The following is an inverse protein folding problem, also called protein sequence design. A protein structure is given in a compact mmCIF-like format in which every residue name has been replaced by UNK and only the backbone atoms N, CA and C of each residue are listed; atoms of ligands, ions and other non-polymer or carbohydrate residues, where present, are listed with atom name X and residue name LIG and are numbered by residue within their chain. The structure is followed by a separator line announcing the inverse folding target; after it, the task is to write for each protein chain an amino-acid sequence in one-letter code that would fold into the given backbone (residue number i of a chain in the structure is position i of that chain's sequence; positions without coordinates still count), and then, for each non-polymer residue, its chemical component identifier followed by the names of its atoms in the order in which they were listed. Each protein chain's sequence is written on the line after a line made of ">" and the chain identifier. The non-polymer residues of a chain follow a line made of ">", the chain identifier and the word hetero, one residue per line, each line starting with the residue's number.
data_IF_528171628548
#
_entry.id   IF_528171628548
#
_cell.length_a   1.000
_cell.length_b   1.000
_cell.length_c   1.000
_cell.angle_alpha   90.00
_cell.angle_beta   90.00
_cell.angle_gamma   90.00
#
_symmetry.space_group_name_H-M   'P 1'
#
loop_
_entity.id
_entity.type
_entity.pdbx_description
1 polymer ?
#
# COMPACT_ATOMS: atom_id res chain seq x y z
N UNK A 1 -4.20 -11.26 7.46
CA UNK A 1 -4.20 -10.30 6.68
C UNK A 1 -3.67 -10.07 5.46
N UNK A 2 -3.69 -9.92 4.73
CA UNK A 2 -2.98 -9.69 2.91
C UNK A 2 -3.45 -8.38 2.77
N UNK A 3 -2.51 -7.43 2.37
CA UNK A 3 -2.29 -6.12 1.67
C UNK A 3 -1.14 -6.20 0.58
N UNK A 4 -1.74 -4.58 -0.19
CA UNK A 4 -0.88 -4.40 -0.95
C UNK A 4 -1.24 -3.12 -1.75
N UNK A 5 -0.25 -2.54 -1.88
CA UNK A 5 0.04 -0.76 -2.18
C UNK A 5 0.38 -0.47 -3.86
N UNK A 6 -0.16 0.31 -4.10
CA UNK A 6 -0.35 1.15 -5.08
C UNK A 6 0.54 2.59 -4.91
N UNK A 7 1.55 3.61 -5.27
CA UNK A 7 1.23 4.77 -5.35
C UNK A 7 0.95 5.75 -6.52
N UNK A 8 0.17 6.53 -6.58
CA UNK A 8 -0.25 7.12 -7.83
C UNK A 8 0.41 8.75 -7.49
N UNK A 9 1.69 8.69 -8.45
CA UNK A 9 2.71 9.96 -8.95
C UNK A 9 1.58 11.07 -9.30
N UNK A 10 0.26 10.66 -10.12
CA UNK A 10 -0.73 11.91 -10.72
C UNK A 10 -1.40 12.64 -9.72
N UNK A 11 -1.82 11.55 -8.55
CA UNK A 11 -2.99 11.62 -7.56
C UNK A 11 -2.13 12.39 -6.46
N UNK A 12 -0.72 12.00 -6.28
CA UNK A 12 -0.43 12.05 -5.07
C UNK A 12 -0.12 11.07 -3.80
N UNK A 13 -1.34 9.72 -4.19
CA UNK A 13 -2.34 8.99 -3.15
C UNK A 13 -1.62 8.09 -3.48
N UNK A 14 -1.27 7.06 -1.84
CA UNK A 14 -1.46 5.87 -1.58
C UNK A 14 -2.78 4.75 -1.63
N UNK A 15 -2.56 3.96 -2.51
CA UNK A 15 -3.62 3.33 -2.80
C UNK A 15 -3.36 2.12 -1.63
N UNK A 16 -4.17 1.91 -0.24
CA UNK A 16 -3.55 0.55 0.01
C UNK A 16 -4.81 -0.34 0.10
N UNK A 17 -4.51 -1.52 -0.57
CA UNK A 17 -5.93 -2.86 -1.01
C UNK A 17 -5.55 -3.56 0.72
N UNK A 18 -6.54 -3.95 1.39
CA UNK A 18 -6.63 -4.89 2.56
C UNK A 18 -7.12 -5.72 2.45
N UNK A 19 -7.51 -6.99 2.63
CA UNK A 19 -7.81 -8.28 2.75
C UNK A 19 -7.95 -9.14 4.27
N UNK A 20 -9.12 -8.86 4.86
CA UNK A 20 -8.98 -9.44 6.39
C UNK A 20 -9.53 -11.24 6.23
N UNK A 21 -8.49 -12.33 7.05
CA UNK A 21 -9.70 -13.19 7.14
C UNK A 21 -8.96 -13.83 8.32
N UNK A 22 -10.39 -14.55 8.86
CA UNK A 22 -10.13 -15.09 10.41
C UNK A 22 -9.68 -16.66 9.98
N UNK A 23 -9.14 -17.17 10.98
CA UNK A 23 -8.45 -18.21 11.20
C UNK A 23 -9.80 -19.08 11.45
N UNK A 24 -10.33 -18.64 12.46
CA UNK A 24 -11.76 -19.35 13.41
C UNK A 24 -12.00 -19.90 12.51
N UNK A 25 -12.73 -21.19 12.42
CA UNK A 25 -12.86 -22.29 12.13
C UNK A 25 -14.30 -22.37 12.56
N UNK A 26 -15.44 -21.94 12.01
CA UNK A 26 -16.77 -22.56 12.57
C UNK A 26 -17.34 -23.36 12.97
N UNK A 27 -17.71 -23.43 13.88
CA UNK A 27 -17.66 -24.90 14.13
C UNK A 27 -18.97 -24.99 13.89
N UNK A 28 -18.55 -26.67 13.48
CA UNK A 28 -19.38 -27.71 12.30
C UNK A 28 -20.78 -28.28 13.11
N UNK A 29 -20.80 -27.94 14.28
CA UNK A 29 -21.93 -28.51 15.13
C UNK A 29 -22.81 -27.62 16.28
N UNK A 30 -23.75 -26.59 15.11
CA UNK A 30 -24.77 -26.38 15.18
C UNK A 30 -25.96 -26.98 14.27
N UNK A 31 -27.06 -27.93 14.52
CA UNK A 31 -27.61 -28.57 14.20
C UNK A 31 -28.84 -27.48 14.83
N UNK A 32 -29.13 -26.31 13.97
CA UNK A 32 -30.22 -25.77 14.06
C UNK A 32 -30.83 -24.86 12.87
N UNK A 33 -32.17 -26.02 12.38
CA UNK A 33 -32.55 -25.41 11.84
C UNK A 33 -33.34 -24.19 12.09
N UNK A 34 -32.46 -23.33 11.45
CA UNK A 34 -32.73 -21.89 11.48
C UNK A 34 -32.32 -21.32 9.90
N UNK A 35 -33.85 -20.89 9.27
CA UNK A 35 -33.94 -20.24 7.84
C UNK A 35 -32.27 -19.07 7.62
N UNK A 36 -32.08 -19.47 6.40
CA UNK A 36 -30.83 -19.25 5.76
C UNK A 36 -30.71 -17.22 5.29
N UNK A 37 -31.04 -16.81 6.46
CA UNK A 37 -30.34 -15.53 6.86
C UNK A 37 -29.94 -15.12 8.23
N UNK A 38 -28.57 -14.42 7.82
CA UNK A 38 -27.57 -13.79 9.11
C UNK A 38 -26.63 -15.04 9.76
N UNK A 39 -25.43 -14.46 9.75
CA UNK A 39 -24.26 -14.64 10.71
C UNK A 39 -23.19 -14.36 9.94
N UNK A 40 -23.65 -12.86 9.24
CA UNK A 40 -22.52 -11.80 8.76
C UNK A 40 -22.66 -10.39 9.51
N UNK A 41 -22.86 -11.21 10.73
CA UNK A 41 -22.95 -10.40 11.57
C UNK A 41 -22.05 -10.16 13.24
N UNK A 42 -21.10 -10.63 13.38
CA UNK A 42 -20.37 -10.70 14.50
C UNK A 42 -18.34 -10.66 13.90
N UNK A 43 -18.54 -10.45 12.83
CA UNK A 43 -17.21 -11.17 12.15
C UNK A 43 -16.22 -9.67 12.03
N UNK A 44 -15.12 -9.16 13.26
CA UNK A 44 -14.77 -7.96 12.88
C UNK A 44 -13.93 -7.89 14.12
N UNK A 45 -12.82 -7.30 14.54
CA UNK A 45 -11.66 -6.79 15.11
C UNK A 45 -12.52 -5.41 15.34
N UNK A 46 -13.28 -5.07 16.80
CA UNK A 46 -13.47 -3.60 17.30
C UNK A 46 -12.22 -2.80 16.79
N UNK A 47 -12.60 -1.44 16.11
CA UNK A 47 -11.94 -0.42 16.47
C UNK A 47 -11.07 0.36 14.52
N UNK A 48 -9.92 0.61 14.40
CA UNK A 48 -9.57 1.24 13.50
C UNK A 48 -7.90 1.11 14.11
N UNK A 49 -7.18 0.51 12.80
CA UNK A 49 -5.87 0.32 12.82
C UNK A 49 -5.19 1.37 12.01
N UNK A 50 -4.20 1.88 12.91
CA UNK A 50 -3.36 2.67 12.39
C UNK A 50 -2.19 2.26 11.24
N UNK A 51 -2.18 2.83 9.95
CA UNK A 51 -1.39 2.91 9.15
C UNK A 51 -0.28 4.01 9.05
N UNK A 52 1.12 3.68 9.25
CA UNK A 52 2.07 4.71 9.22
C UNK A 52 2.31 4.68 7.74
N UNK A 53 2.78 5.72 7.35
CA UNK A 53 3.18 6.25 6.13
C UNK A 53 4.34 7.45 6.24
N UNK A 54 5.47 6.77 6.07
CA UNK A 54 7.14 7.13 6.29
C UNK A 54 7.25 7.72 4.73
N UNK A 55 7.57 9.11 4.58
CA UNK A 55 7.81 9.85 3.33
C UNK A 55 9.24 10.52 3.29
N UNK A 56 9.38 11.24 2.38
CA UNK A 56 10.89 12.08 2.54
C UNK A 56 10.88 13.22 3.31
N UNK A 57 9.29 13.85 3.96
CA UNK A 57 9.01 15.03 4.21
C UNK A 57 8.90 14.40 5.87
N UNK A 58 8.85 13.47 6.16
CA UNK A 58 8.15 12.68 7.63
C UNK A 58 7.73 11.44 7.95
N UNK A 59 6.92 11.06 8.75
CA UNK A 59 6.14 9.67 9.13
C UNK A 59 4.96 10.56 9.74
N UNK A 60 4.18 10.08 8.71
CA UNK A 60 2.39 10.34 9.21
C UNK A 60 1.65 8.93 9.50
N UNK A 61 0.67 9.30 10.79
CA UNK A 61 -0.14 7.93 11.34
C UNK A 61 -1.55 8.22 10.92
N UNK A 62 -2.31 7.31 10.50
CA UNK A 62 -3.63 7.31 9.68
C UNK A 62 -4.34 6.14 10.42
N UNK A 63 -5.30 6.84 11.56
CA UNK A 63 -6.02 5.69 11.79
C UNK A 63 -7.18 5.34 10.67
N UNK A 64 -6.81 4.77 9.83
CA UNK A 64 -7.91 4.86 8.52
C UNK A 64 -8.52 3.51 8.26
N UNK A 65 -7.92 2.37 9.17
CA UNK A 65 -8.18 1.19 8.25
C UNK A 65 -9.42 0.36 9.30
N UNK A 66 -10.70 -0.30 8.75
CA UNK A 66 -11.68 -0.73 9.95
C UNK A 66 -11.26 -1.57 10.19
N UNK A 67 -11.08 -2.26 11.63
CA UNK A 67 -10.84 -3.85 11.95
C UNK A 67 -12.42 -4.56 11.88
N UNK A 68 -13.35 -4.20 12.14
CA UNK A 68 -14.69 -4.29 11.57
C UNK A 68 -15.73 -4.17 10.15
N UNK A 69 -16.57 -5.02 9.93
CA UNK A 69 -17.45 -5.19 8.66
C UNK A 69 -16.55 -5.87 7.48
N UNK A 70 -16.72 -5.11 6.38
CA UNK A 70 -16.30 -5.59 5.14
C UNK A 70 -15.04 -6.10 5.03
N UNK A 71 -14.91 -7.29 4.79
CA UNK A 71 -13.20 -8.17 4.66
C UNK A 71 -12.65 -7.73 3.70
N UNK A 72 -12.94 -7.25 2.57
CA UNK A 72 -12.15 -6.32 1.71
C UNK A 72 -12.59 -4.95 1.93
N UNK A 73 -10.75 -4.14 1.92
CA UNK A 73 -11.11 -3.20 1.62
C UNK A 73 -10.21 -1.94 1.11
N UNK A 74 -10.73 -0.75 0.44
CA UNK A 74 -9.65 0.19 -0.44
C UNK A 74 -9.23 1.51 0.60
N UNK A 75 -8.33 1.85 0.83
CA UNK A 75 -8.10 2.87 1.63
C UNK A 75 -7.21 3.83 0.51
N UNK A 76 -7.85 5.12 0.61
CA UNK A 76 -6.64 6.03 -0.20
C UNK A 76 -5.98 6.96 1.13
N UNK A 77 -4.48 7.32 0.93
CA UNK A 77 -3.92 7.93 1.94
C UNK A 77 -2.84 9.30 1.27
N UNK A 78 -2.90 9.93 2.27
CA UNK A 78 -2.81 11.40 1.12
C UNK A 78 -1.26 11.01 1.58
N UNK A 79 -0.35 11.50 0.38
CA UNK A 79 1.01 11.79 0.14
C UNK A 79 1.64 12.82 0.54
N UNK A 80 1.97 13.42 1.64
CA UNK A 80 2.41 15.07 1.78
C UNK A 80 2.76 15.46 1.16
N UNK A 81 4.51 14.59 0.96
CA UNK A 81 5.36 14.86 0.31
C UNK A 81 5.59 15.01 -1.20
N UNK A 82 5.98 16.14 -1.80
CA UNK A 82 5.93 16.81 -3.67
C UNK A 82 6.88 15.84 -3.61
N UNK A 83 6.69 15.21 -4.81
CA UNK A 83 7.58 14.58 -6.18
C UNK A 83 8.22 15.50 -7.16
N UNK A 84 9.52 15.72 -6.50
CA UNK A 84 10.22 16.84 -7.19
C UNK A 84 10.50 16.49 -8.83
N UNK A 85 9.68 17.50 -9.54
CA UNK A 85 9.70 17.65 -10.73
C UNK A 85 11.10 18.10 -11.12
N UNK A 86 11.82 16.83 -11.93
CA UNK A 86 12.88 16.73 -12.23
C UNK A 86 12.80 17.92 -13.52
N UNK A 87 13.00 19.12 -12.78
CA UNK A 87 13.02 20.28 -14.65
C UNK A 87 14.49 19.77 -15.47
N UNK A 88 14.22 19.06 -16.30
CA UNK A 88 15.08 18.70 -17.40
C UNK A 88 15.63 19.91 -18.01
N UNK A 89 16.84 20.28 -17.47
CA UNK A 89 17.38 21.40 -17.87
C UNK A 89 18.15 20.46 -19.22
N UNK A 90 17.00 21.40 -20.38
CA UNK A 90 17.44 21.27 -21.65
C UNK A 90 19.14 21.75 -21.50
N UNK A 91 20.05 20.83 -21.73
CA UNK A 91 21.06 21.34 -22.45
C UNK A 91 21.00 21.21 -23.76
N UNK A 92 21.05 22.52 -24.29
CA UNK A 92 21.38 23.41 -25.44
C UNK A 92 22.76 22.89 -25.99
N UNK A 93 23.26 22.20 -26.63
CA UNK A 93 23.79 22.40 -27.47
C UNK A 93 23.93 20.95 -28.82
N UNK A 94 23.61 21.28 -29.94
CA UNK A 94 23.78 20.62 -31.35
C UNK A 94 24.40 19.29 -31.88
N UNK A 95 23.48 19.30 -32.53
CA UNK A 95 23.67 18.56 -34.32
C UNK A 95 23.78 17.12 -34.50
N UNK A 96 22.88 16.29 -34.99
CA UNK A 96 22.95 15.46 -36.04
C UNK A 96 22.08 14.33 -36.16
N UNK A 97 21.36 14.10 -36.41
CA UNK A 97 20.65 12.73 -36.73
C UNK A 97 21.56 11.51 -37.05
N UNK A 98 21.48 10.46 -36.60
CA UNK A 98 21.52 8.73 -37.31
C UNK A 98 20.84 8.57 -36.24
N UNK A 99 20.47 7.47 -37.54
CA UNK A 99 19.37 6.15 -36.45
C UNK A 99 19.57 5.11 -35.26
N UNK A 100 18.74 4.91 -34.87
CA UNK A 100 19.28 3.31 -34.17
C UNK A 100 18.10 2.85 -33.14
N UNK A 101 17.40 2.10 -33.08
CA UNK A 101 16.09 1.41 -32.52
C UNK A 101 15.90 1.62 -31.27
N UNK A 102 15.26 2.73 -30.63
CA UNK A 102 14.87 2.41 -29.31
C UNK A 102 13.79 1.47 -28.76
N UNK A 103 14.23 0.15 -28.44
CA UNK A 103 12.95 -0.64 -27.77
C UNK A 103 13.31 -0.42 -26.64
N UNK A 104 12.78 0.76 -25.82
CA UNK A 104 13.04 1.05 -24.48
C UNK A 104 12.59 0.07 -23.91
N UNK A 105 12.74 -0.90 -23.25
CA UNK A 105 12.44 -2.01 -22.69
C UNK A 105 11.76 -1.41 -20.99
N UNK A 106 10.67 -1.70 -20.73
CA UNK A 106 9.58 -1.36 -20.23
C UNK A 106 10.10 -1.55 -18.45
N UNK A 107 11.06 -2.36 -18.10
CA UNK A 107 12.18 -3.12 -17.41
C UNK A 107 12.75 -2.05 -16.61
N UNK A 108 13.17 -0.80 -17.57
CA UNK A 108 14.15 0.01 -16.97
C UNK A 108 13.49 1.07 -16.05
N UNK A 109 12.00 0.92 -16.86
CA UNK A 109 11.43 2.73 -16.29
C UNK A 109 11.05 2.09 -14.82
N UNK A 110 10.46 1.32 -14.70
CA UNK A 110 9.89 0.90 -13.31
C UNK A 110 11.38 0.80 -11.90
N UNK A 111 12.59 0.79 -12.17
CA UNK A 111 13.54 0.59 -11.73
C UNK A 111 14.35 2.28 -11.19
N UNK A 112 14.03 2.99 -12.50
CA UNK A 112 14.16 4.63 -12.19
C UNK A 112 12.95 5.49 -11.65
N UNK A 113 12.00 4.89 -11.20
CA UNK A 113 10.70 5.49 -10.96
C UNK A 113 11.14 5.29 -9.30
N UNK A 114 11.77 4.32 -8.85
CA UNK A 114 12.14 4.37 -7.53
C UNK A 114 12.66 5.04 -6.44
N UNK A 115 13.65 6.08 -7.09
CA UNK A 115 14.56 7.26 -6.84
C UNK A 115 14.07 7.95 -6.71
N UNK A 116 13.09 8.59 -7.30
CA UNK A 116 12.27 9.60 -7.39
C UNK A 116 11.05 9.39 -6.61
N UNK A 117 10.49 8.30 -5.84
CA UNK A 117 9.24 8.22 -5.30
C UNK A 117 9.27 9.03 -3.91
N UNK A 118 8.54 10.14 -3.19
CA UNK A 118 8.71 10.72 -2.09
C UNK A 118 7.96 9.47 -0.84
N UNK A 119 7.04 8.33 -1.43
CA UNK A 119 7.36 7.22 -0.94
C UNK A 119 8.74 6.38 -0.15
N UNK A 120 8.61 6.32 1.40
CA UNK A 120 9.90 5.22 1.54
C UNK A 120 9.59 4.16 2.30
N UNK A 121 8.54 3.90 3.04
CA UNK A 121 7.96 2.53 3.41
C UNK A 121 6.45 2.94 4.11
N UNK A 122 6.00 2.23 4.67
CA UNK A 122 4.63 2.01 5.40
C UNK A 122 4.39 1.08 6.29
N UNK A 123 4.01 0.83 7.27
CA UNK A 123 3.42 0.28 8.26
C UNK A 123 2.50 0.41 8.60
N UNK A 124 1.99 -1.48 8.95
CA UNK A 124 0.20 -1.32 8.98
C UNK A 124 0.80 -1.82 10.56
N UNK A 125 0.13 -1.33 11.90
CA UNK A 125 0.05 -1.45 13.06
C UNK A 125 1.30 -1.09 13.97
N UNK A 126 1.94 -0.10 13.77
CA UNK A 126 2.70 0.30 14.30
C UNK A 126 3.06 -0.33 15.74
N UNK A 127 1.88 -0.06 16.57
CA UNK A 127 1.53 0.12 17.73
C UNK A 127 1.50 -1.00 17.83
N UNK A 128 1.17 -2.29 17.29
CA UNK A 128 1.33 -3.69 17.61
C UNK A 128 -0.32 -3.89 18.19
N UNK A 129 -1.34 -3.42 18.16
CA UNK A 129 -2.69 -3.03 19.14
C UNK A 129 -3.20 -4.47 18.40
N UNK A 130 -3.25 -5.02 17.36
CA UNK A 130 -3.94 -6.08 17.00
C UNK A 130 -2.96 -7.63 16.80
N UNK A 131 -3.76 -8.48 17.34
CA UNK A 131 -2.92 -10.01 17.28
C UNK A 131 -3.30 -10.71 15.80
N UNK A 132 -2.60 -10.12 14.49
CA UNK A 132 -2.77 -10.39 13.33
C UNK A 132 -1.48 -10.95 12.83
N UNK A 133 -1.34 -12.10 12.00
CA UNK A 133 -0.64 -12.21 11.11
C UNK A 133 -0.57 -11.17 9.58
N UNK A 134 0.60 -11.13 9.27
CA UNK A 134 0.45 -9.71 7.97
C UNK A 134 1.69 -10.55 7.17
N UNK A 135 0.88 -10.27 5.83
CA UNK A 135 1.09 -10.37 4.62
C UNK A 135 1.22 -9.63 3.58
N UNK A 136 2.46 -8.81 3.76
CA UNK A 136 2.50 -7.46 3.24
C UNK A 136 3.44 -7.41 2.28
N UNK A 137 3.10 -7.07 0.85
CA UNK A 137 4.28 -6.93 0.01
C UNK A 137 4.45 -5.54 -0.50
N UNK A 138 5.69 -5.62 -0.05
CA UNK A 138 6.29 -3.72 -0.22
C UNK A 138 7.59 -3.94 -1.33
N UNK A 139 7.94 -3.13 -1.81
CA UNK A 139 8.73 -3.25 -3.36
C UNK A 139 10.02 -3.22 -2.11
N UNK A 140 11.01 -4.06 -2.45
CA UNK A 140 12.59 -4.59 -1.61
C UNK A 140 13.05 -3.11 -1.48
N UNK A 141 13.03 -1.88 -1.93
CA UNK A 141 13.51 -0.74 -1.55
C UNK A 141 13.39 -0.09 -0.30
N UNK A 142 12.04 -0.45 -0.22
CA UNK A 142 11.04 0.15 1.05
C UNK A 142 11.63 -0.64 2.84
N UNK A 143 11.85 -1.89 2.12
CA UNK A 143 12.05 -2.45 3.37
C UNK A 143 13.56 -2.29 3.69
N UNK A 144 14.49 -2.18 3.04
CA UNK A 144 15.54 -1.77 2.77
C UNK A 144 15.93 -0.65 3.61
N UNK A 145 14.90 0.54 3.04
CA UNK A 145 14.85 2.03 3.72
C UNK A 145 14.26 1.46 5.54
N UNK A 146 13.36 0.78 5.51
CA UNK A 146 13.16 0.41 7.16
C UNK A 146 13.85 0.11 8.32
N UNK A 147 15.24 -0.84 7.01
CA UNK A 147 16.31 -1.53 8.44
C UNK A 147 17.32 -0.50 8.73
N UNK A 148 17.70 0.64 7.87
CA UNK A 148 18.70 1.35 8.53
C UNK A 148 18.17 2.50 9.53
#
# INVERSE_FOLDING_TARGET
>A
MRLGISYSKRRNLVELAVSRGCTAKADPGSDNHVNGDIQEGATGWPGMMSVRVHETGGAYDHPILPMAGEALHVVELQCHSKVAAKRFQKTKKSSKPDGSDDNVDASTQENRTSMDSPLLWIRVDPEMEYLAEIHFHQPIQMWVRIAR
#
